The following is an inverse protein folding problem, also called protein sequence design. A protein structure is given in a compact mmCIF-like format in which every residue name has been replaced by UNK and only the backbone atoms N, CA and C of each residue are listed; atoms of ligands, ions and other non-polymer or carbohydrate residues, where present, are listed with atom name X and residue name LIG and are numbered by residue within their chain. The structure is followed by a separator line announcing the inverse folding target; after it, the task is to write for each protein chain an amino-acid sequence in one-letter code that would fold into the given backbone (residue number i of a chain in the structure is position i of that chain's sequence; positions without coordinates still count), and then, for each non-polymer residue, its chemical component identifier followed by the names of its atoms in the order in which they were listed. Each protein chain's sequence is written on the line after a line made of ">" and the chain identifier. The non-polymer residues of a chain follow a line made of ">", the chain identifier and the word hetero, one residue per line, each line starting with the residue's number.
data_IF_891977008896
#
_entry.id   IF_891977008896
#
_cell.length_a   1.000
_cell.length_b   1.000
_cell.length_c   1.000
_cell.angle_alpha   90.00
_cell.angle_beta   90.00
_cell.angle_gamma   90.00
#
_symmetry.space_group_name_H-M   'P 1'
#
loop_
_entity.id
_entity.type
_entity.pdbx_description
1 polymer ?
#
# COMPACT_ATOMS: atom_id res chain seq x y z
N UNK A 1 -9.79 1.14 -1.27
CA UNK A 1 -10.45 1.52 -0.35
C UNK A 1 -9.39 1.79 0.59
N UNK A 2 -9.72 2.77 1.25
CA UNK A 2 -8.52 3.71 1.79
C UNK A 2 -8.67 3.61 3.97
N UNK A 3 -7.51 3.06 4.51
CA UNK A 3 -7.63 3.19 5.58
C UNK A 3 -7.36 4.47 6.36
N UNK A 4 -7.71 4.86 7.42
CA UNK A 4 -7.57 6.16 7.78
C UNK A 4 -6.16 6.31 8.87
N UNK A 5 -5.62 7.17 8.67
CA UNK A 5 -4.51 7.49 9.48
C UNK A 5 -5.00 7.25 11.14
N UNK A 6 -5.59 7.29 11.59
CA UNK A 6 -6.63 7.47 13.07
C UNK A 6 -5.68 5.73 13.63
N UNK A 7 -6.29 4.72 12.49
CA UNK A 7 -5.75 3.83 13.00
C UNK A 7 -4.86 2.92 12.66
N UNK A 8 -3.93 3.66 11.66
CA UNK A 8 -2.38 3.23 11.30
C UNK A 8 -1.99 3.58 12.55
N UNK A 9 -2.05 4.90 12.93
CA UNK A 9 -1.01 5.38 13.71
C UNK A 9 -0.94 4.40 15.18
N UNK A 10 -1.88 3.57 15.26
CA UNK A 10 -2.01 2.67 16.70
C UNK A 10 -1.25 1.71 16.19
N UNK A 11 -0.80 1.48 15.05
CA UNK A 11 -0.32 -0.06 14.77
C UNK A 11 1.52 -0.24 15.77
N UNK A 12 1.12 -1.19 16.38
CA UNK A 12 2.57 -1.76 16.88
C UNK A 12 2.07 -0.93 18.72
N UNK A 13 1.14 -0.10 18.64
CA UNK A 13 0.99 0.59 20.38
C UNK A 13 -0.91 0.55 20.82
N UNK A 14 -1.41 -0.40 19.64
CA UNK A 14 -3.06 -0.49 20.61
C UNK A 14 -3.34 -1.46 19.50
N UNK A 15 -3.82 -2.79 20.18
CA UNK A 15 -4.48 -3.74 19.79
C UNK A 15 -6.15 -3.80 18.97
N UNK A 16 -6.56 -2.85 19.29
CA UNK A 16 -7.28 -1.97 19.22
C UNK A 16 -7.83 -1.73 17.65
N UNK A 17 -6.43 -0.89 16.68
CA UNK A 17 -6.75 -0.32 15.76
C UNK A 17 -6.15 -1.52 14.69
N UNK A 18 -4.75 -1.94 15.40
CA UNK A 18 -4.32 -2.93 14.72
C UNK A 18 -5.97 -4.12 14.18
N UNK A 19 -6.80 -4.58 14.68
CA UNK A 19 -7.82 -5.12 15.07
C UNK A 19 -8.78 -4.59 13.67
N UNK A 20 -8.84 -3.42 13.71
CA UNK A 20 -9.98 -2.48 12.73
C UNK A 20 -9.29 -2.74 11.48
N UNK A 21 -7.98 -1.98 11.18
CA UNK A 21 -6.98 -2.52 10.07
C UNK A 21 -6.96 -4.10 9.43
N UNK A 22 -6.87 -4.92 10.10
CA UNK A 22 -7.13 -6.35 9.90
C UNK A 22 -8.56 -6.55 9.68
N UNK A 23 -9.58 -6.20 9.83
CA UNK A 23 -11.29 -6.68 9.94
C UNK A 23 -11.09 -5.85 8.20
N UNK A 24 -10.84 -4.38 7.82
CA UNK A 24 -10.53 -3.83 6.88
C UNK A 24 -10.00 -4.59 5.45
N UNK A 25 -8.82 -5.10 5.60
CA UNK A 25 -7.93 -5.62 5.29
C UNK A 25 -8.60 -6.80 4.66
N UNK A 26 -9.55 -7.86 5.50
CA UNK A 26 -10.34 -8.93 4.99
C UNK A 26 -11.27 -8.49 4.24
N UNK A 27 -12.38 -7.27 4.64
CA UNK A 27 -13.63 -7.04 4.10
C UNK A 27 -13.03 -6.87 2.44
N UNK A 28 -11.73 -5.94 2.62
CA UNK A 28 -10.87 -5.66 1.33
C UNK A 28 -11.21 -6.71 -0.16
N UNK A 29 -10.19 -7.75 0.85
CA UNK A 29 -10.20 -9.12 0.65
C UNK A 29 -11.11 -10.33 -0.20
N UNK A 30 -12.43 -9.53 0.38
CA UNK A 30 -13.33 -10.43 -0.41
C UNK A 30 -13.99 -9.30 -1.26
N UNK A 31 -13.33 -8.31 -1.30
CA UNK A 31 -14.17 -7.59 -2.28
C UNK A 31 -13.29 -7.52 -3.61
N UNK A 32 -12.02 -8.36 -3.71
CA UNK A 32 -10.93 -7.73 -4.65
C UNK A 32 -10.29 -6.40 -4.89
N UNK A 33 -10.24 -5.46 -3.56
CA UNK A 33 -10.35 -3.94 -3.45
C UNK A 33 -8.96 -4.05 -2.84
N UNK A 34 -8.35 -2.91 -3.82
CA UNK A 34 -6.93 -2.79 -3.52
C UNK A 34 -6.86 -1.19 -2.42
N UNK A 35 -6.18 -1.76 -1.30
CA UNK A 35 -6.32 -0.90 0.25
C UNK A 35 -4.77 -0.23 0.25
N UNK A 36 -5.46 1.00 0.19
CA UNK A 36 -3.94 2.01 0.59
C UNK A 36 -4.08 2.62 2.40
N UNK A 37 -3.03 1.68 2.71
CA UNK A 37 -3.19 2.79 4.31
C UNK A 37 -2.54 4.33 4.23
N UNK A 38 -3.44 4.84 5.02
CA UNK A 38 -2.75 6.29 5.84
C UNK A 38 -2.18 6.71 6.34
N UNK A 39 -1.29 7.59 6.56
CA UNK A 39 -0.46 8.14 7.78
C UNK A 39 0.59 6.86 8.23
N UNK A 40 1.05 5.65 7.33
CA UNK A 40 2.50 5.50 7.72
C UNK A 40 4.03 6.09 7.79
N UNK A 41 3.65 6.35 9.02
CA UNK A 41 5.34 7.30 9.83
C UNK A 41 6.56 6.24 10.64
N UNK A 42 6.44 5.26 10.13
CA UNK A 42 7.52 4.29 10.74
C UNK A 42 7.87 2.80 9.89
N UNK A 43 9.04 2.48 9.68
CA UNK A 43 9.64 0.85 9.29
C UNK A 43 8.09 -0.28 9.99
N UNK A 44 8.38 -0.44 10.92
CA UNK A 44 7.69 -1.04 11.74
C UNK A 44 6.23 -1.25 11.38
N UNK A 45 5.64 0.21 11.22
CA UNK A 45 4.26 -0.03 10.55
C UNK A 45 4.07 -0.06 8.69
N UNK A 46 4.87 0.17 8.11
CA UNK A 46 5.09 -0.66 7.03
C UNK A 46 5.10 -1.90 6.61
N UNK A 47 6.44 -2.69 8.09
CA UNK A 47 6.11 -4.10 7.88
C UNK A 47 4.91 -4.82 8.08
N UNK A 48 4.51 -4.07 9.20
CA UNK A 48 3.29 -4.64 10.01
C UNK A 48 2.12 -5.05 8.99
N UNK A 49 2.12 -4.00 8.01
CA UNK A 49 1.00 -3.54 6.62
C UNK A 49 1.21 -4.87 5.41
N UNK A 50 2.71 -4.69 4.93
CA UNK A 50 2.59 -5.68 4.19
C UNK A 50 2.70 -6.99 4.42
N UNK A 51 2.88 -7.42 5.79
CA UNK A 51 2.84 -8.60 6.40
C UNK A 51 1.32 -9.48 6.18
N UNK A 52 0.61 -8.04 5.78
CA UNK A 52 -1.14 -8.43 5.73
C UNK A 52 -1.39 -7.86 4.69
N UNK A 53 -0.82 -8.06 4.03
CA UNK A 53 -1.08 -8.19 1.75
C UNK A 53 -2.22 -6.83 1.67
N UNK A 54 -1.21 -4.99 3.05
CA UNK A 54 -1.48 -3.82 2.44
C UNK A 54 -0.80 -3.86 0.59
N UNK A 55 -1.69 -3.61 0.24
CA UNK A 55 -1.22 -3.38 -1.82
C UNK A 55 -0.70 -1.98 -1.42
N UNK A 56 -0.60 -0.51 -0.70
CA UNK A 56 -0.28 0.28 -0.51
C UNK A 56 -0.24 0.94 0.48
N UNK A 57 0.81 2.03 0.59
CA UNK A 57 0.81 2.77 1.98
C UNK A 57 1.03 4.41 1.59
N UNK A 58 0.43 5.08 1.98
CA UNK A 58 0.67 6.60 1.98
C UNK A 58 1.36 7.18 3.32
N UNK A 59 2.86 8.00 3.73
CA UNK A 59 2.91 8.60 4.74
C UNK A 59 4.50 9.14 4.86
N UNK A 60 4.39 9.77 6.22
CA UNK A 60 5.77 10.53 5.91
C UNK A 60 6.55 9.69 5.88
N UNK A 61 6.58 8.29 6.18
CA UNK A 61 8.24 7.26 6.43
C UNK A 61 8.22 7.32 4.78
N UNK A 62 7.42 7.14 4.18
CA UNK A 62 7.32 7.31 2.65
C UNK A 62 7.68 8.57 1.19
N UNK A 63 6.94 9.86 2.27
CA UNK A 63 7.55 10.74 1.60
C UNK A 63 6.63 11.91 2.10
N UNK A 64 7.07 12.89 2.28
CA UNK A 64 6.39 14.36 2.45
C UNK A 64 5.87 14.72 1.26
N UNK A 65 4.56 15.66 1.78
CA UNK A 65 3.93 16.58 0.68
C UNK A 65 4.75 17.57 -0.11
N UNK A 66 4.99 17.42 -1.40
CA UNK A 66 5.86 18.20 -2.07
C UNK A 66 5.09 19.32 -3.02
N UNK A 67 5.84 20.24 -3.09
CA UNK A 67 4.97 21.06 -4.48
C UNK A 67 4.91 20.00 -5.26
N UNK A 68 4.31 21.25 -6.99
CA UNK A 68 3.75 20.39 -8.10
C UNK A 68 5.41 20.46 -8.90
N UNK A 69 6.46 21.05 -8.76
CA UNK A 69 7.21 21.32 -9.10
C UNK A 69 8.36 20.24 -8.16
N UNK A 70 8.75 20.00 -7.00
CA UNK A 70 9.32 18.66 -6.53
C UNK A 70 8.67 17.32 -6.90
N UNK A 71 7.32 17.52 -7.07
CA UNK A 71 6.59 15.99 -7.06
C UNK A 71 6.94 15.54 -8.82
N UNK A 72 6.93 16.58 -9.81
CA UNK A 72 7.37 16.39 -10.85
C UNK A 72 9.06 15.67 -11.23
N UNK A 73 9.70 16.43 -10.39
CA UNK A 73 11.11 16.21 -10.54
C UNK A 73 11.81 14.82 -10.12
N UNK A 74 10.37 14.52 -9.05
CA UNK A 74 10.59 12.77 -8.02
C UNK A 74 10.05 11.79 -9.14
N UNK A 75 9.16 12.25 -9.78
CA UNK A 75 8.53 11.55 -10.89
C UNK A 75 9.79 11.01 -11.96
N UNK A 76 10.29 12.21 -12.56
CA UNK A 76 11.19 11.97 -13.35
C UNK A 76 12.66 11.28 -13.02
N UNK A 77 12.68 11.31 -12.12
CA UNK A 77 14.17 10.29 -11.21
C UNK A 77 13.19 9.14 -10.84
N UNK A 78 11.95 8.97 -10.74
CA UNK A 78 11.71 7.73 -10.68
C UNK A 78 11.60 6.90 -11.95
N UNK A 79 11.19 7.19 -12.84
CA UNK A 79 11.31 6.99 -14.34
C UNK A 79 12.46 6.32 -14.65
N UNK A 80 13.28 7.45 -14.53
CA UNK A 80 15.01 7.10 -15.24
C UNK A 80 15.64 6.01 -13.88
N UNK A 81 15.35 5.30 -12.96
CA UNK A 81 15.61 4.45 -12.05
C UNK A 81 15.54 3.19 -12.70
N UNK A 82 14.32 3.05 -13.67
CA UNK A 82 13.94 1.77 -14.22
C UNK A 82 12.98 1.25 -12.98
N UNK A 83 11.48 1.61 -13.09
CA UNK A 83 10.75 0.80 -12.36
C UNK A 83 10.68 -0.44 -12.25
N UNK A 84 11.24 -1.11 -10.84
CA UNK A 84 10.69 -2.28 -10.21
C UNK A 84 9.20 -2.05 -9.26
N UNK A 85 8.69 -2.15 -10.35
CA UNK A 85 7.18 -2.53 -9.77
C UNK A 85 7.89 -4.06 -8.84
N UNK A 86 7.58 -3.67 -7.67
CA UNK A 86 7.54 -4.71 -6.68
C UNK A 86 5.85 -5.16 -6.32
N UNK A 87 5.72 -6.17 -7.22
CA UNK A 87 4.16 -6.70 -7.10
C UNK A 87 4.57 -7.55 -5.48
N UNK A 88 3.69 -7.04 -4.86
CA UNK A 88 3.37 -7.74 -3.54
C UNK A 88 2.44 -8.63 -3.71
N UNK A 89 1.35 -8.34 -4.57
CA UNK A 89 0.55 -9.50 -5.08
C UNK A 89 1.31 -10.27 -6.12
N UNK A 90 1.36 -11.56 -5.58
CA UNK A 90 1.56 -12.68 -6.48
C UNK A 90 1.17 -13.11 -8.02
N UNK A 91 0.41 -12.29 -8.16
CA UNK A 91 0.06 -12.63 -9.81
C UNK A 91 0.93 -12.72 -11.12
N UNK A 92 1.81 -13.87 -10.56
CA UNK A 92 2.12 -14.32 -11.86
C UNK A 92 1.37 -14.04 -13.06
N UNK A 93 2.46 -14.14 -14.30
CA UNK A 93 2.04 -14.43 -15.88
C UNK A 93 1.04 -15.58 -15.98
N UNK A 94 -0.28 -15.64 -15.22
CA UNK A 94 -0.90 -16.80 -15.52
C UNK A 94 -2.29 -16.30 -15.79
N UNK A 95 -2.41 -14.92 -15.56
CA UNK A 95 -3.87 -13.93 -16.38
C UNK A 95 -4.23 -13.89 -17.07
N UNK A 96 -2.96 -13.30 -18.07
CA UNK A 96 -2.85 -13.08 -19.18
C UNK A 96 -3.25 -13.93 -20.31
N UNK A 97 -3.07 -15.27 -20.21
CA UNK A 97 -3.91 -16.72 -20.85
C UNK A 97 -4.95 -17.15 -20.64
N UNK A 98 -5.55 -16.45 -19.95
CA UNK A 98 -7.22 -16.48 -19.62
C UNK A 98 -8.13 -16.07 -20.86
N UNK A 99 -8.11 -14.88 -21.08
CA UNK A 99 -8.38 -13.96 -22.28
C UNK A 99 -8.35 -14.37 -23.39
N UNK A 100 -7.11 -14.98 -23.41
CA UNK A 100 -6.79 -15.33 -25.59
C UNK A 100 -7.44 -16.58 -25.50
N UNK A 101 -8.29 -17.37 -24.68
CA UNK A 101 -9.05 -18.68 -24.79
C UNK A 101 -10.57 -18.64 -24.99
N UNK A 102 -10.74 -17.64 -25.44
CA UNK A 102 -12.30 -17.35 -25.12
C UNK A 102 -12.88 -16.40 -26.55
#
# INVERSE_FOLDING_TARGET
>A
LKIDRAFVSGIGKHRRDEQVVELVLKIAESFEMTVVAEGVESADQLRWLEARSCHCAQGFHIGRPASPTSLMDLAERHERRGMRRTPLDGTSEADDALFEAS
#
